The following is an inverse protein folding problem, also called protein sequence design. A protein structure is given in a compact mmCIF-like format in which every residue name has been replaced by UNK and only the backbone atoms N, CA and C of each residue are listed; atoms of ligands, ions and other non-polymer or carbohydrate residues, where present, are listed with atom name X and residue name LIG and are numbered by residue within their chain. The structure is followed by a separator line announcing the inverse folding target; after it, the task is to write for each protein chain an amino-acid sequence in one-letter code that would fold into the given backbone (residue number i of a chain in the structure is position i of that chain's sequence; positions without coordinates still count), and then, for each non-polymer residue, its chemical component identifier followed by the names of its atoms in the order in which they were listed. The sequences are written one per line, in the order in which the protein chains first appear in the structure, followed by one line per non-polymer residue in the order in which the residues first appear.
data_IF_042298812856
#
_entry.id   IF_042298812856
#
_cell.length_a   1.000
_cell.length_b   1.000
_cell.length_c   1.000
_cell.angle_alpha   90.00
_cell.angle_beta   90.00
_cell.angle_gamma   90.00
#
_symmetry.space_group_name_H-M   'P 1'
#
loop_
_entity.id
_entity.type
_entity.pdbx_description
1 polymer ?
#
# COMPACT_ATOMS: atom_id res chain seq x y z
N UNK A 1 33.46 -5.89 10.92
CA UNK A 1 33.60 -6.91 11.35
C UNK A 1 32.52 -7.97 11.35
N UNK A 2 30.75 -7.35 12.02
CA UNK A 2 29.95 -8.05 12.23
C UNK A 2 29.30 -8.62 10.93
N UNK A 3 29.09 -7.32 10.02
CA UNK A 3 28.90 -8.19 8.46
C UNK A 3 29.27 -9.30 8.13
N UNK A 4 30.55 -9.18 8.21
CA UNK A 4 31.45 -10.79 8.04
C UNK A 4 31.36 -11.48 8.97
N UNK A 5 30.68 -11.71 9.90
CA UNK A 5 30.34 -12.09 10.83
C UNK A 5 28.56 -13.12 10.94
N UNK A 6 27.68 -11.72 10.64
CA UNK A 6 27.04 -12.92 9.96
C UNK A 6 26.78 -13.33 8.63
N UNK A 7 27.47 -12.97 7.32
CA UNK A 7 28.03 -13.67 6.24
C UNK A 7 28.25 -15.23 6.68
N UNK A 8 29.45 -15.14 7.43
CA UNK A 8 29.91 -16.94 7.40
C UNK A 8 28.91 -17.34 8.79
N UNK A 9 28.42 -16.98 9.77
CA UNK A 9 27.10 -17.61 10.71
C UNK A 9 25.69 -18.03 10.49
N UNK A 10 25.35 -16.78 9.45
CA UNK A 10 24.23 -16.68 9.44
C UNK A 10 23.47 -15.97 10.36
N UNK A 11 23.63 -15.78 11.20
CA UNK A 11 23.17 -15.35 12.23
C UNK A 11 23.00 -13.56 12.10
N UNK A 12 21.56 -13.39 11.71
CA UNK A 12 20.68 -12.67 11.42
C UNK A 12 20.58 -11.64 12.68
N UNK A 13 19.89 -12.68 13.70
CA UNK A 13 18.88 -11.51 14.43
C UNK A 13 20.00 -11.46 15.83
N UNK A 14 21.53 -11.52 15.72
CA UNK A 14 22.20 -10.88 16.30
C UNK A 14 23.22 -9.50 15.94
N UNK A 15 22.69 -9.99 14.38
CA UNK A 15 23.23 -8.79 13.31
C UNK A 15 22.08 -7.18 13.86
N UNK A 16 21.04 -7.88 14.08
CA UNK A 16 19.36 -6.83 14.00
C UNK A 16 19.78 -6.03 15.24
N UNK A 17 19.94 -7.42 16.49
CA UNK A 17 19.96 -6.83 17.24
C UNK A 17 21.43 -5.79 18.03
N UNK A 18 22.51 -5.48 17.11
CA UNK A 18 23.66 -4.93 17.37
C UNK A 18 23.64 -3.65 16.35
N UNK A 19 22.60 -3.46 15.02
CA UNK A 19 22.47 -2.78 14.32
C UNK A 19 21.49 -1.76 15.65
N UNK A 20 20.26 -2.22 15.94
CA UNK A 20 19.46 -1.64 16.67
C UNK A 20 19.86 -1.09 17.90
N UNK A 21 20.94 -2.05 18.65
CA UNK A 21 20.89 -1.09 20.02
C UNK A 21 21.86 -0.32 20.30
N UNK A 22 22.38 -0.08 19.27
CA UNK A 22 22.88 1.47 19.14
C UNK A 22 21.90 2.38 19.02
N UNK A 23 20.36 2.27 18.28
CA UNK A 23 19.40 3.53 18.46
C UNK A 23 18.68 3.27 19.57
N UNK A 24 18.66 1.78 20.13
CA UNK A 24 17.49 1.49 21.42
C UNK A 24 18.11 2.53 22.61
N UNK A 25 17.76 3.54 22.65
CA UNK A 25 17.71 4.20 24.20
C UNK A 25 16.29 3.56 24.98
N UNK A 26 17.11 3.30 26.42
CA UNK A 26 16.20 2.66 27.04
C UNK A 26 15.06 4.29 27.70
N UNK A 27 15.17 5.41 27.05
CA UNK A 27 14.03 6.30 27.22
C UNK A 27 13.00 7.14 26.64
N UNK A 28 13.20 5.97 25.29
CA UNK A 28 12.53 6.06 23.76
C UNK A 28 10.90 5.77 24.74
N UNK A 29 9.88 6.29 24.68
CA UNK A 29 8.75 6.33 25.24
C UNK A 29 7.78 5.73 24.06
N UNK A 30 7.84 6.19 22.53
CA UNK A 30 6.98 5.51 21.69
C UNK A 30 8.23 5.73 20.08
N UNK A 31 7.87 4.23 19.59
CA UNK A 31 8.26 3.57 18.58
C UNK A 31 7.48 3.54 17.59
N UNK A 32 7.24 4.04 16.78
CA UNK A 32 5.94 3.88 15.17
C UNK A 32 7.39 3.06 14.02
N UNK A 33 6.44 1.91 13.74
CA UNK A 33 6.68 1.37 12.08
C UNK A 33 5.96 1.59 11.63
N UNK A 34 6.11 2.31 10.91
CA UNK A 34 5.78 3.09 9.45
C UNK A 34 5.98 2.25 8.29
N UNK A 35 4.93 1.94 7.10
CA UNK A 35 5.07 1.55 6.37
C UNK A 35 3.97 0.18 5.90
N UNK A 36 2.96 0.77 4.86
CA UNK A 36 1.69 -0.29 4.53
C UNK A 36 2.21 -2.09 4.44
N UNK A 37 3.52 -2.09 3.79
CA UNK A 37 3.46 -3.11 3.61
C UNK A 37 4.45 -4.17 4.27
N UNK A 38 4.87 -3.78 5.60
CA UNK A 38 5.42 -3.99 6.64
C UNK A 38 5.27 -5.62 6.44
N UNK A 39 4.26 -6.45 6.86
CA UNK A 39 3.98 -7.43 7.38
C UNK A 39 3.45 -8.06 5.85
N UNK A 40 3.71 -7.52 4.76
CA UNK A 40 3.26 -8.35 3.59
C UNK A 40 4.59 -9.34 3.05
N UNK A 41 6.43 -8.97 3.28
CA UNK A 41 7.02 -9.67 2.82
C UNK A 41 7.76 -10.19 4.04
N UNK A 42 8.34 -11.50 3.14
CA UNK A 42 9.07 -12.57 4.99
C UNK A 42 10.13 -11.67 4.77
N UNK A 43 11.28 -11.08 4.16
CA UNK A 43 12.58 -10.41 5.04
C UNK A 43 12.11 -9.58 5.84
N UNK A 44 10.89 -8.31 5.26
CA UNK A 44 11.29 -7.27 6.49
C UNK A 44 10.29 -7.66 7.44
N UNK A 45 9.23 -9.06 7.53
CA UNK A 45 8.32 -9.34 8.78
C UNK A 45 9.49 -9.91 9.92
N UNK A 46 10.46 -10.38 8.84
CA UNK A 46 11.57 -11.11 10.27
C UNK A 46 11.86 -10.06 11.48
N UNK A 47 12.80 -8.97 10.81
CA UNK A 47 13.69 -7.76 10.71
C UNK A 47 12.37 -6.77 11.86
N UNK A 48 11.33 -6.89 11.13
CA UNK A 48 10.42 -5.82 12.32
C UNK A 48 9.64 -6.37 13.53
N UNK A 49 10.01 -7.91 13.35
CA UNK A 49 9.48 -8.56 14.35
C UNK A 49 10.65 -8.50 15.49
N UNK A 50 12.28 -8.73 15.17
CA UNK A 50 13.32 -8.32 16.01
C UNK A 50 13.32 -7.05 16.83
N UNK A 51 12.79 -6.24 15.81
CA UNK A 51 12.58 -4.57 16.06
C UNK A 51 11.79 -4.30 16.78
N UNK A 52 10.28 -4.58 17.35
CA UNK A 52 9.36 -4.92 17.56
C UNK A 52 9.59 -5.36 19.15
N UNK A 53 10.10 -6.68 19.34
CA UNK A 53 10.57 -7.26 20.41
C UNK A 53 11.45 -6.65 20.93
N UNK A 54 12.75 -5.73 20.24
CA UNK A 54 13.59 -5.11 21.53
C UNK A 54 13.03 -3.61 21.71
N UNK A 55 12.19 -3.13 21.66
CA UNK A 55 11.29 -2.00 21.61
C UNK A 55 10.78 -2.10 22.95
N UNK A 56 10.02 -3.19 22.72
CA UNK A 56 8.90 -3.81 23.61
C UNK A 56 9.62 -4.44 25.10
N UNK A 57 10.84 -5.48 25.28
CA UNK A 57 11.48 -5.54 26.06
C UNK A 57 12.03 -4.24 27.01
N UNK A 58 12.39 -2.97 26.58
CA UNK A 58 12.47 -2.11 26.98
C UNK A 58 11.51 -0.75 27.50
N UNK A 59 10.40 -1.62 27.24
CA UNK A 59 9.38 -0.95 28.28
C UNK A 59 8.50 -0.11 27.19
N UNK A 60 9.40 0.08 25.92
CA UNK A 60 8.89 1.22 24.74
C UNK A 60 7.43 0.59 23.98
N UNK A 61 6.51 1.82 24.32
CA UNK A 61 5.19 1.34 23.56
C UNK A 61 5.51 1.06 22.08
N UNK A 62 5.01 0.70 21.67
CA UNK A 62 5.37 0.33 19.51
C UNK A 62 3.79 0.39 18.91
N UNK A 63 4.14 1.09 17.81
CA UNK A 63 2.81 1.29 17.25
C UNK A 63 2.99 0.61 16.03
N UNK A 64 2.01 -0.06 15.62
CA UNK A 64 1.91 -0.26 14.05
C UNK A 64 1.05 0.37 12.96
N UNK A 65 1.97 0.98 12.50
CA UNK A 65 1.17 2.94 11.69
C UNK A 65 0.70 2.14 9.83
N UNK A 66 -0.62 2.34 9.62
CA UNK A 66 -1.20 2.63 7.91
C UNK A 66 -0.75 0.75 7.49
N UNK A 67 -0.96 0.19 8.17
CA UNK A 67 -0.51 -1.65 8.12
C UNK A 67 -2.05 -2.19 7.11
N UNK A 68 -1.04 -2.94 6.12
CA UNK A 68 -2.03 -4.18 5.39
C UNK A 68 -1.28 -5.36 5.93
N UNK A 69 -2.67 -6.52 5.87
CA UNK A 69 -2.37 -7.64 6.43
C UNK A 69 -2.92 -8.92 5.83
N UNK A 70 -2.43 -9.64 4.90
CA UNK A 70 -3.24 -10.79 4.28
C UNK A 70 -3.84 -11.51 5.43
N UNK A 71 -5.33 -11.75 5.02
CA UNK A 71 -5.73 -12.44 6.24
C UNK A 71 -4.98 -14.46 6.32
N UNK A 72 -4.71 -14.64 5.63
CA UNK A 72 -4.10 -15.63 5.71
C UNK A 72 -2.30 -15.62 6.95
N UNK A 73 -1.99 -14.56 7.03
CA UNK A 73 -1.25 -14.21 7.62
C UNK A 73 -1.24 -14.47 9.70
N UNK A 74 -2.66 -14.21 9.94
CA UNK A 74 -2.82 -14.21 11.13
C UNK A 74 -2.86 -15.76 11.91
N UNK A 75 -3.04 -16.77 10.59
CA UNK A 75 -3.00 -18.01 10.83
C UNK A 75 -1.54 -18.47 11.50
N UNK A 76 -0.79 -18.18 11.45
CA UNK A 76 1.08 -18.15 11.79
C UNK A 76 0.99 -17.43 13.25
N UNK A 77 1.01 -18.56 14.16
CA UNK A 77 1.38 -18.72 15.54
C UNK A 77 2.44 -17.64 15.64
N UNK A 78 3.65 -17.06 14.88
CA UNK A 78 4.75 -16.35 15.53
C UNK A 78 4.27 -14.77 14.60
N UNK A 79 3.07 -14.66 13.78
CA UNK A 79 2.87 -13.18 13.48
C UNK A 79 1.62 -12.82 14.16
N UNK A 80 0.82 -13.26 14.90
CA UNK A 80 0.07 -13.26 16.12
C UNK A 80 0.91 -13.09 16.94
N UNK A 81 1.63 -13.52 17.82
CA UNK A 81 2.84 -13.21 18.62
C UNK A 81 3.27 -12.25 19.02
N UNK A 82 4.01 -11.52 17.41
CA UNK A 82 4.27 -10.51 17.63
C UNK A 82 3.18 -9.02 17.47
N UNK A 83 2.38 -9.61 16.88
CA UNK A 83 1.00 -8.62 16.62
C UNK A 83 0.79 -7.91 17.59
N UNK A 84 0.34 -8.63 18.68
CA UNK A 84 -0.03 -9.00 20.41
C UNK A 84 0.85 -8.01 20.84
N UNK A 85 2.33 -7.98 20.61
CA UNK A 85 3.31 -7.15 21.08
C UNK A 85 2.58 -5.57 21.20
N UNK A 86 1.95 -5.52 19.80
CA UNK A 86 2.32 -3.48 20.14
C UNK A 86 0.89 -3.17 20.85
N UNK A 87 1.34 -2.01 21.54
CA UNK A 87 0.39 -1.26 22.18
C UNK A 87 -0.64 -0.70 21.41
N UNK A 88 -0.36 -0.73 19.99
CA UNK A 88 -1.72 -0.01 18.90
C UNK A 88 -1.22 -0.18 17.40
N UNK A 89 -2.65 -1.00 16.56
CA UNK A 89 -2.14 -0.95 15.36
C UNK A 89 -3.45 -0.26 14.64
N UNK A 90 -2.35 0.47 13.49
CA UNK A 90 -3.81 1.13 12.82
C UNK A 90 -3.78 0.63 11.10
N UNK A 91 -5.07 -0.15 10.95
CA UNK A 91 -5.23 -0.75 9.42
C UNK A 91 -5.73 0.24 8.93
N UNK A 92 -5.21 0.48 7.03
CA UNK A 92 -5.33 1.55 6.33
C UNK A 92 -6.95 1.03 5.54
N UNK A 93 -7.15 0.06 5.86
CA UNK A 93 -8.42 -0.57 5.31
C UNK A 93 -9.22 -1.41 5.92
N UNK A 94 -10.55 -1.99 5.57
CA UNK A 94 -11.03 -2.55 6.08
C UNK A 94 -10.74 -3.93 6.20
N UNK A 95 -10.67 -5.22 5.54
CA UNK A 95 -10.34 -6.10 5.42
C UNK A 95 -8.75 -6.14 6.34
N UNK A 96 -8.02 -5.99 6.41
CA UNK A 96 -6.79 -5.95 7.22
C UNK A 96 -7.50 -5.84 8.96
N UNK A 97 -8.27 -4.26 8.57
CA UNK A 97 -9.35 -4.13 9.93
C UNK A 97 -9.88 -5.41 10.79
N UNK A 98 -10.52 -5.80 10.19
CA UNK A 98 -11.56 -7.21 10.28
C UNK A 98 -10.60 -8.16 10.71
N UNK A 99 -9.83 -8.74 10.13
CA UNK A 99 -8.61 -10.07 10.13
C UNK A 99 -8.25 -9.82 11.64
N UNK A 100 -7.25 -8.39 12.17
CA UNK A 100 -6.57 -7.68 13.24
C UNK A 100 -7.83 -7.95 14.17
N UNK A 101 -9.26 -7.27 14.20
CA UNK A 101 -10.02 -7.21 15.17
C UNK A 101 -10.38 -9.05 15.62
N UNK A 102 -10.85 -10.29 14.98
CA UNK A 102 -10.69 -11.40 14.64
C UNK A 102 -10.08 -11.79 15.61
N UNK A 103 -8.39 -11.92 14.97
CA UNK A 103 -7.18 -11.81 15.84
C UNK A 103 -7.30 -11.71 17.18
N UNK A 104 -7.55 -10.12 17.61
CA UNK A 104 -7.58 -9.87 19.12
C UNK A 104 -8.32 -10.79 19.92
N UNK A 105 -9.99 -10.43 19.46
CA UNK A 105 -11.13 -11.43 19.93
C UNK A 105 -10.97 -12.65 19.87
N UNK A 106 -10.28 -13.60 19.41
CA UNK A 106 -9.47 -15.15 19.42
C UNK A 106 -8.63 -15.18 20.76
N UNK A 107 -7.59 -14.10 20.46
CA UNK A 107 -6.57 -14.30 21.73
C UNK A 107 -7.08 -13.61 22.87
N UNK A 108 -8.27 -13.07 22.83
CA UNK A 108 -9.16 -12.73 24.15
C UNK A 108 -9.71 -13.61 24.96
N UNK A 109 -10.47 -14.49 24.29
CA UNK A 109 -11.09 -15.42 24.02
C UNK A 109 -10.34 -16.45 24.84
N UNK A 110 -9.24 -16.88 24.46
CA UNK A 110 -8.25 -17.74 24.83
C UNK A 110 -8.03 -17.17 26.36
N UNK A 111 -7.65 -16.10 26.67
CA UNK A 111 -7.48 -15.51 27.94
C UNK A 111 -8.86 -15.31 29.18
N UNK A 112 -9.83 -16.34 29.24
CA UNK A 112 -10.82 -15.49 29.80
C UNK A 112 -11.03 -16.81 30.76
N UNK A 113 -10.45 -17.97 30.76
CA UNK A 113 -10.00 -18.96 31.64
C UNK A 113 -9.06 -18.16 32.91
N UNK A 114 -8.38 -17.27 32.99
CA UNK A 114 -6.92 -17.24 33.10
C UNK A 114 -7.35 -15.88 34.25
N UNK A 115 -6.71 -15.81 36.03
CA UNK A 115 -7.44 -15.23 36.69
C UNK A 115 -6.74 -13.80 36.35
N UNK A 116 -7.36 -12.55 36.97
CA UNK A 116 -7.29 -10.90 36.72
C UNK A 116 -6.08 -10.96 36.42
N UNK A 117 -4.96 -11.17 37.41
CA UNK A 117 -3.81 -10.50 37.47
C UNK A 117 -2.86 -11.76 36.63
N UNK A 118 -3.38 -12.69 36.13
CA UNK A 118 -2.37 -13.11 35.05
C UNK A 118 -2.69 -12.60 33.69
N UNK A 119 -4.18 -11.92 33.46
CA UNK A 119 -4.64 -11.88 32.10
C UNK A 119 -4.07 -10.36 32.36
N UNK A 120 -3.31 -9.27 33.33
CA UNK A 120 -2.78 -8.43 32.93
C UNK A 120 -1.59 -7.91 32.42
N UNK A 121 -0.76 -9.67 32.28
CA UNK A 121 0.59 -9.62 31.87
C UNK A 121 0.53 -10.17 30.56
N UNK A 122 -1.03 -10.11 29.82
CA UNK A 122 -0.75 -9.97 28.40
C UNK A 122 -1.39 -8.65 27.53
N UNK A 123 -0.36 -8.41 26.67
CA UNK A 123 -0.89 -7.07 26.11
C UNK A 123 -1.90 -7.72 25.34
N UNK A 124 -2.75 -6.81 25.03
CA UNK A 124 -3.95 -6.60 24.47
C UNK A 124 -3.64 -5.31 22.95
N UNK A 125 -3.46 -5.34 21.90
CA UNK A 125 -3.60 -4.10 21.04
C UNK A 125 -4.66 -3.45 20.78
N UNK A 126 -4.76 -2.31 20.74
CA UNK A 126 -5.45 -1.55 20.07
C UNK A 126 -5.82 -1.39 18.96
N UNK A 127 -6.94 -1.57 18.53
CA UNK A 127 -6.87 -1.85 17.12
C UNK A 127 -8.13 -0.59 16.08
N UNK A 128 -7.22 0.17 15.14
CA UNK A 128 -8.24 1.31 14.40
C UNK A 128 -8.00 1.02 13.07
N UNK A 129 -8.87 1.30 12.04
CA UNK A 129 -9.27 1.71 11.20
C UNK A 129 -8.76 2.98 10.32
N UNK A 130 -8.27 3.60 9.91
CA UNK A 130 -8.32 4.99 9.39
C UNK A 130 -7.06 4.69 8.29
N UNK A 131 -7.86 5.74 6.83
CA UNK A 131 -7.39 5.63 5.75
C UNK A 131 -5.96 5.83 5.56
N UNK A 132 -5.18 5.28 4.66
CA UNK A 132 -3.68 5.71 4.52
C UNK A 132 -3.31 7.05 4.17
N UNK A 133 -2.45 8.17 5.18
CA UNK A 133 -2.46 9.66 4.99
C UNK A 133 -1.66 9.74 3.42
N UNK A 134 -1.52 8.79 2.55
CA UNK A 134 -1.31 9.65 1.28
C UNK A 134 -2.46 10.10 0.62
N UNK A 135 -4.12 9.59 0.94
CA UNK A 135 -4.87 10.44 0.83
C UNK A 135 -5.36 11.75 0.88
N UNK A 136 -4.61 12.26 2.08
CA UNK A 136 -4.46 13.46 2.24
C UNK A 136 -3.03 14.85 1.27
N UNK A 137 -1.97 13.52 0.89
CA UNK A 137 -1.24 14.31 0.02
C UNK A 137 -1.65 15.49 -0.60
N UNK A 138 -1.21 16.76 -1.01
CA UNK A 138 -1.24 17.79 -2.05
C UNK A 138 -0.61 17.14 -3.13
N UNK A 139 -1.17 18.03 -4.08
CA UNK A 139 -0.59 17.87 -5.42
C UNK A 139 0.22 18.89 -6.04
N UNK A 140 0.80 18.82 -6.39
CA UNK A 140 2.13 19.87 -6.89
C UNK A 140 1.86 19.76 -8.92
N UNK A 141 1.53 21.01 -9.80
CA UNK A 141 0.62 21.44 -10.62
C UNK A 141 2.42 21.56 -12.02
N UNK A 142 2.52 20.75 -12.20
CA UNK A 142 3.49 20.95 -13.19
C UNK A 142 3.00 21.44 -14.77
N UNK A 143 4.10 22.03 -15.75
CA UNK A 143 3.83 21.89 -16.77
C UNK A 143 3.82 20.42 -18.16
N UNK A 144 2.34 20.63 -18.29
CA UNK A 144 2.31 19.49 -19.02
C UNK A 144 3.09 18.71 -20.57
N UNK A 145 3.67 18.11 -20.35
CA UNK A 145 4.63 17.43 -21.66
C UNK A 145 3.87 17.54 -22.93
N UNK A 146 4.16 17.35 -24.01
CA UNK A 146 3.75 17.40 -25.58
C UNK A 146 3.29 16.21 -25.12
N UNK A 147 1.93 15.77 -26.20
CA UNK A 147 1.38 14.93 -26.43
C UNK A 147 0.27 14.39 -24.45
N UNK A 148 0.63 15.21 -23.26
CA UNK A 148 -0.36 14.85 -22.73
C UNK A 148 -1.70 16.25 -22.81
N UNK A 149 -2.89 15.72 -22.79
CA UNK A 149 -4.26 16.41 -22.79
C UNK A 149 -4.84 16.04 -21.84
N UNK A 150 -4.69 17.00 -20.95
CA UNK A 150 -6.01 17.02 -19.18
C UNK A 150 -7.17 16.60 -20.00
N UNK A 151 -8.02 16.09 -19.28
CA UNK A 151 -9.12 15.47 -19.42
C UNK A 151 -9.44 14.05 -20.44
N UNK A 152 -8.34 13.96 -21.21
CA UNK A 152 -8.04 13.24 -22.48
C UNK A 152 -7.03 12.30 -22.68
N UNK A 153 -6.37 12.09 -21.32
CA UNK A 153 -5.60 11.24 -21.47
C UNK A 153 -5.55 10.08 -20.41
N UNK A 154 -5.03 8.73 -20.20
CA UNK A 154 -5.19 7.80 -19.79
C UNK A 154 -4.22 7.45 -19.08
N UNK A 155 -4.03 7.72 -17.96
CA UNK A 155 -2.58 7.18 -16.84
C UNK A 155 -2.15 5.81 -16.89
N UNK A 156 -1.11 5.31 -17.10
CA UNK A 156 -1.01 3.68 -16.97
C UNK A 156 0.18 3.72 -16.39
N UNK A 157 0.23 3.31 -14.65
CA UNK A 157 1.06 2.51 -14.09
C UNK A 157 1.16 1.00 -14.06
N UNK A 158 2.38 0.69 -14.67
CA UNK A 158 2.79 -0.75 -14.51
C UNK A 158 3.98 -1.07 -13.66
N UNK A 159 4.13 -2.36 -12.93
CA UNK A 159 5.20 -2.33 -12.07
C UNK A 159 5.88 -3.94 -12.17
N UNK A 160 7.11 -4.15 -12.36
CA UNK A 160 7.76 -5.89 -11.91
C UNK A 160 7.24 -6.27 -10.36
N UNK A 161 6.53 -5.96 -9.88
CA UNK A 161 6.07 -6.72 -8.73
C UNK A 161 4.58 -7.62 -9.21
N UNK A 162 4.01 -6.48 -10.29
CA UNK A 162 2.51 -7.10 -10.57
C UNK A 162 2.77 -8.62 -11.74
N UNK A 163 4.33 -8.57 -12.16
CA UNK A 163 4.86 -9.17 -13.29
C UNK A 163 5.39 -11.06 -12.18
N UNK A 164 6.06 -10.16 -11.16
CA UNK A 164 6.55 -11.33 -10.14
C UNK A 164 5.55 -12.06 -9.65
N UNK A 165 4.31 -11.56 -9.69
CA UNK A 165 2.79 -12.30 -9.28
C UNK A 165 2.01 -12.67 -10.24
N UNK A 166 2.12 -12.98 -11.31
CA UNK A 166 1.70 -13.31 -12.42
C UNK A 166 1.39 -14.98 -12.20
N UNK A 167 -0.20 -15.54 -12.54
CA UNK A 167 0.32 -17.31 -12.89
C UNK A 167 0.79 -17.61 -13.84
N UNK A 168 1.13 -17.27 -15.08
CA UNK A 168 1.25 -17.44 -16.34
C UNK A 168 1.95 -16.51 -16.95
N UNK A 169 3.54 -16.69 -16.87
CA UNK A 169 4.84 -16.14 -17.09
C UNK A 169 4.45 -15.15 -18.78
N UNK A 170 4.80 -13.96 -18.44
CA UNK A 170 4.49 -12.59 -19.31
C UNK A 170 3.08 -12.55 -19.60
N UNK A 171 2.11 -12.95 -19.29
CA UNK A 171 0.42 -12.74 -19.21
C UNK A 171 0.66 -11.12 -18.91
N UNK A 172 0.93 -10.30 -17.99
CA UNK A 172 0.82 -9.35 -17.31
C UNK A 172 1.17 -8.59 -18.55
N UNK A 173 2.55 -8.35 -19.24
CA UNK A 173 2.84 -7.63 -20.20
C UNK A 173 2.06 -7.74 -21.73
N UNK A 174 1.44 -8.66 -22.29
CA UNK A 174 0.52 -9.06 -23.09
C UNK A 174 -0.92 -8.36 -22.75
N UNK A 175 -1.44 -8.14 -21.81
CA UNK A 175 -2.28 -7.50 -21.65
C UNK A 175 -2.31 -5.90 -21.30
N UNK A 176 -1.14 -5.30 -20.68
CA UNK A 176 -0.77 -4.47 -20.55
C UNK A 176 -0.69 -3.43 -22.62
N UNK A 177 -0.20 -4.49 -23.73
CA UNK A 177 -0.07 -4.42 -24.76
C UNK A 177 -1.20 -4.60 -25.63
N UNK A 178 -1.99 -5.41 -25.31
CA UNK A 178 -3.89 -5.44 -25.94
C UNK A 178 -4.82 -4.14 -25.41
N UNK A 179 -4.30 -3.38 -24.45
CA UNK A 179 -5.13 -2.44 -23.75
C UNK A 179 -4.35 -1.23 -24.53
N UNK A 180 -3.26 -1.05 -24.38
CA UNK A 180 -2.23 -0.13 -24.86
C UNK A 180 -2.83 -0.20 -26.70
N UNK A 181 -2.97 -1.00 -27.56
CA UNK A 181 -3.50 -1.67 -28.95
C UNK A 181 -5.03 -0.63 -28.55
N UNK A 182 -5.35 -1.27 -27.84
CA UNK A 182 -7.14 -0.95 -27.95
C UNK A 182 -7.61 0.16 -28.12
N UNK A 183 -6.47 1.15 -26.87
CA UNK A 183 -6.89 2.53 -26.73
C UNK A 183 -6.59 3.62 -27.86
N UNK A 184 -5.40 2.85 -28.25
CA UNK A 184 -4.81 3.48 -29.67
C UNK A 184 -5.79 3.17 -30.73
N UNK A 185 -6.36 2.20 -31.25
CA UNK A 185 -7.26 2.14 -32.37
C UNK A 185 -8.60 2.04 -32.38
N UNK A 186 -9.13 2.71 -31.53
CA UNK A 186 -10.84 2.68 -30.52
C UNK A 186 -10.99 3.69 -30.09
N UNK A 187 -9.97 4.37 -29.69
CA UNK A 187 -10.45 5.91 -28.70
C UNK A 187 -9.69 6.83 -29.73
N UNK A 188 -10.45 8.06 -28.71
CA UNK A 188 -9.28 9.07 -29.33
C UNK A 188 -8.37 9.33 -27.58
N UNK A 189 -8.19 8.71 -27.02
CA UNK A 189 -7.42 9.05 -25.94
C UNK A 189 -5.86 9.28 -26.18
N UNK A 190 -5.09 9.93 -25.37
CA UNK A 190 -3.51 9.59 -24.84
C UNK A 190 -3.62 9.17 -23.67
N UNK A 191 -1.97 8.46 -24.18
CA UNK A 191 -1.84 7.51 -22.95
C UNK A 191 -0.61 7.88 -22.15
N UNK A 192 -0.15 8.37 -20.69
CA UNK A 192 1.06 8.67 -20.31
C UNK A 192 1.15 7.65 -19.35
N UNK A 193 2.55 6.82 -19.54
CA UNK A 193 3.36 5.94 -19.06
C UNK A 193 4.09 6.61 -17.28
N UNK A 194 3.23 6.20 -16.55
CA UNK A 194 3.51 6.88 -14.91
C UNK A 194 4.72 6.02 -14.09
N UNK A 195 5.51 6.29 -14.02
CA UNK A 195 6.32 5.08 -12.83
C UNK A 195 6.35 5.86 -11.64
N UNK A 196 6.11 5.22 -10.43
CA UNK A 196 5.98 5.19 -9.69
C UNK A 196 7.06 4.89 -8.08
N UNK A 197 7.79 3.80 -8.30
CA UNK A 197 9.05 2.96 -8.06
C UNK A 197 10.12 2.96 -8.94
N UNK A 198 10.77 3.44 -8.56
CA UNK A 198 12.52 3.39 -9.68
C UNK A 198 13.22 3.00 -8.81
N UNK A 199 13.45 1.68 -7.99
CA UNK A 199 14.61 1.64 -7.22
C UNK A 199 14.64 0.24 -8.10
N UNK A 200 16.56 -0.22 -7.91
CA UNK A 200 17.22 -0.87 -8.83
C UNK A 200 16.51 -2.16 -9.48
N UNK A 201 16.39 -2.87 -8.61
CA UNK A 201 15.21 -4.48 -8.31
C UNK A 201 13.97 -4.27 -8.79
N UNK A 202 12.89 -3.21 -8.68
CA UNK A 202 11.43 -3.05 -8.78
C UNK A 202 11.15 -1.49 -9.19
N UNK A 203 12.39 -1.61 -10.33
CA UNK A 203 11.81 -0.13 -11.36
C UNK A 203 11.05 -0.19 -12.31
N UNK A 204 9.94 0.60 -12.06
CA UNK A 204 8.43 0.74 -13.14
C UNK A 204 8.99 1.26 -14.57
N UNK A 205 9.92 1.99 -14.56
CA UNK A 205 10.52 2.34 -15.74
C UNK A 205 11.11 1.25 -16.81
N UNK A 206 11.13 0.58 -16.46
CA UNK A 206 11.86 -1.08 -17.42
C UNK A 206 10.27 -1.49 -17.98
N UNK A 207 9.35 -1.80 -17.48
CA UNK A 207 8.06 -2.74 -18.13
C UNK A 207 7.49 -1.27 -19.02
N UNK A 208 7.55 0.26 -18.20
CA UNK A 208 6.75 1.25 -18.80
C UNK A 208 7.81 1.28 -20.30
N UNK A 209 9.30 1.62 -20.18
CA UNK A 209 9.73 1.68 -21.43
C UNK A 209 9.63 0.76 -22.33
N UNK A 210 9.71 -0.59 -22.17
CA UNK A 210 9.49 -2.23 -22.85
C UNK A 210 8.44 -1.38 -23.99
N UNK A 211 6.76 -1.42 -23.05
CA UNK A 211 5.54 -0.56 -23.62
C UNK A 211 5.83 0.29 -24.57
N UNK A 212 6.51 1.46 -23.93
CA UNK A 212 6.23 2.80 -24.83
C UNK A 212 7.33 2.34 -26.09
N UNK A 213 8.16 1.52 -26.45
CA UNK A 213 9.20 1.75 -27.61
C UNK A 213 7.86 1.00 -28.43
N UNK A 214 6.97 0.27 -28.18
CA UNK A 214 6.31 -0.82 -29.11
C UNK A 214 5.27 0.16 -30.02
N UNK A 215 4.97 1.65 -28.68
CA UNK A 215 3.62 1.80 -29.54
C UNK A 215 4.63 3.63 -29.53
N UNK A 216 5.42 4.04 -29.27
CA UNK A 216 5.96 5.34 -29.73
C UNK A 216 5.37 6.54 -31.23
N UNK A 217 5.27 5.07 -32.41
CA UNK A 217 5.24 5.94 -33.17
C UNK A 217 3.93 5.87 -33.58
N UNK A 218 3.02 5.38 -32.98
CA UNK A 218 1.67 5.99 -32.95
C UNK A 218 1.15 7.48 -32.41
N UNK A 219 2.19 8.35 -31.81
CA UNK A 219 2.28 9.51 -31.44
C UNK A 219 1.11 10.02 -30.25
N UNK A 220 0.48 8.55 -29.19
CA UNK A 220 -0.34 8.79 -29.25
C UNK A 220 -0.27 8.24 -27.73
N UNK A 221 1.10 8.09 -26.88
CA UNK A 221 1.50 7.55 -26.11
C UNK A 221 2.90 8.12 -25.36
N UNK A 222 3.04 8.91 -24.48
CA UNK A 222 4.59 9.35 -23.90
C UNK A 222 4.39 8.53 -22.19
N UNK A 223 5.80 8.80 -22.30
CA UNK A 223 6.53 8.57 -21.00
C UNK A 223 6.71 9.51 -20.10
N UNK A 224 5.84 9.80 -18.53
CA UNK A 224 6.38 10.48 -17.86
C UNK A 224 7.65 10.23 -16.83
N UNK A 225 8.94 11.55 -17.27
CA UNK A 225 9.83 11.46 -15.88
C UNK A 225 9.69 10.90 -14.60
N UNK A 226 10.69 10.26 -13.73
CA UNK A 226 10.13 10.20 -12.54
C UNK A 226 10.42 11.51 -11.66
N UNK A 227 9.41 11.91 -10.48
CA UNK A 227 9.40 13.00 -9.63
C UNK A 227 8.97 12.78 -8.48
N UNK A 228 8.38 13.58 -7.88
CA UNK A 228 8.19 13.94 -6.42
C UNK A 228 7.18 13.44 -6.65
N UNK A 229 6.55 12.56 -5.25
CA UNK A 229 4.83 12.10 -5.10
C UNK A 229 4.02 13.33 -5.43
N UNK A 230 4.14 14.26 -5.09
CA UNK A 230 3.53 15.52 -5.07
C UNK A 230 3.47 15.53 -6.91
N UNK A 231 4.19 15.71 -7.38
CA UNK A 231 4.76 15.96 -8.60
C UNK A 231 4.22 14.89 -9.83
N UNK A 232 4.14 13.85 -9.46
CA UNK A 232 3.25 12.42 -9.84
C UNK A 232 2.17 12.54 -9.44
N UNK A 233 1.25 12.81 -8.44
CA UNK A 233 0.05 13.21 -8.01
C UNK A 233 -0.61 14.19 -9.35
N UNK A 234 -0.14 15.19 -9.24
CA UNK A 234 -0.26 16.21 -10.30
C UNK A 234 -0.60 15.80 -11.86
N UNK A 235 0.19 14.99 -12.34
CA UNK A 235 0.19 14.35 -13.25
C UNK A 235 -1.58 13.41 -13.16
N UNK A 236 -1.24 12.65 -12.65
CA UNK A 236 -2.46 11.59 -12.37
C UNK A 236 -3.55 12.70 -12.29
N UNK A 237 -3.57 13.16 -11.57
CA UNK A 237 -4.97 13.75 -10.99
C UNK A 237 -5.55 14.91 -12.42
N UNK A 238 -4.84 14.67 -13.36
CA UNK A 238 -4.78 15.38 -14.46
C UNK A 238 -5.36 14.25 -15.84
N UNK A 239 -5.40 13.23 -15.63
CA UNK A 239 -6.02 12.42 -16.30
C UNK A 239 -7.47 11.95 -16.01
N UNK A 240 -7.90 11.38 -17.18
CA UNK A 240 -9.17 11.10 -17.43
C UNK A 240 -9.58 9.84 -16.72
N UNK A 241 -9.00 9.26 -16.67
CA UNK A 241 -9.11 7.68 -16.11
C UNK A 241 -7.40 7.24 -16.00
N UNK A 242 -7.14 6.24 -14.86
CA UNK A 242 -6.25 5.75 -14.50
C UNK A 242 -6.06 3.85 -14.31
N UNK A 243 -5.21 3.33 -14.86
CA UNK A 243 -4.75 1.77 -14.55
C UNK A 243 -3.30 1.96 -13.33
N UNK A 244 -3.49 1.34 -12.67
CA UNK A 244 -2.37 1.60 -11.98
C UNK A 244 -2.28 -0.07 -11.23
N UNK A 245 -1.03 -0.10 -10.96
CA UNK A 245 -0.32 -1.43 -9.97
C UNK A 245 0.25 -0.73 -8.74
N UNK A 246 0.76 0.07 -8.82
CA UNK A 246 1.16 0.71 -7.18
C UNK A 246 0.42 1.72 -6.35
N UNK A 247 0.11 1.03 -5.28
CA UNK A 247 -1.57 1.50 -4.34
C UNK A 247 -0.79 3.03 -4.36
N UNK A 248 -0.01 3.61 -3.83
CA UNK A 248 0.35 4.95 -3.19
C UNK A 248 -0.03 5.82 -4.73
N UNK A 249 0.24 5.27 -5.91
CA UNK A 249 -0.45 5.72 -7.32
C UNK A 249 -2.09 5.98 -7.73
N UNK A 250 -2.72 4.65 -7.15
CA UNK A 250 -3.99 4.39 -7.13
C UNK A 250 -4.33 5.25 -6.26
N UNK A 251 -3.84 5.87 -4.73
CA UNK A 251 -4.20 6.33 -3.38
C UNK A 251 -4.28 8.01 -4.55
N UNK A 252 -3.41 8.62 -5.27
CA UNK A 252 -3.67 9.72 -5.80
C UNK A 252 -4.03 9.86 -7.19
N UNK A 253 -4.64 8.79 -7.90
CA UNK A 253 -6.00 8.92 -8.63
C UNK A 253 -7.10 9.03 -7.57
N UNK A 254 -7.36 8.08 -6.96
CA UNK A 254 -8.66 8.14 -6.24
C UNK A 254 -9.28 9.77 -5.35
N UNK A 255 -7.51 10.21 -4.46
CA UNK A 255 -7.82 11.19 -4.09
C UNK A 255 -8.00 12.49 -4.66
N UNK A 256 -7.31 11.65 -5.65
CA UNK A 256 -7.70 13.30 -7.38
C UNK A 256 -9.50 13.32 -7.92
N UNK A 257 -10.23 12.17 -7.56
CA UNK A 257 -11.60 11.90 -8.10
C UNK A 257 -11.07 11.10 -10.03
N UNK A 258 -10.11 10.70 -10.00
CA UNK A 258 -10.09 10.15 -11.07
C UNK A 258 -10.47 8.61 -11.22
N UNK A 259 -11.29 8.05 -11.97
CA UNK A 259 -11.61 7.14 -12.41
C UNK A 259 -10.95 5.93 -12.31
N UNK A 260 -10.44 5.18 -11.80
CA UNK A 260 -9.37 3.87 -11.58
C UNK A 260 -9.76 2.31 -11.45
N UNK A 261 -8.88 1.63 -12.65
CA UNK A 261 -8.89 0.40 -12.27
C UNK A 261 -7.49 0.02 -11.68
N UNK A 262 -7.21 -0.70 -10.79
CA UNK A 262 -6.47 -1.41 -10.00
C UNK A 262 -6.10 -3.05 -10.89
N UNK A 263 -4.92 -2.88 -11.30
CA UNK A 263 -3.82 -4.38 -11.62
C UNK A 263 -2.92 -4.56 -10.41
N UNK A 264 -4.24 -5.35 -9.31
CA UNK A 264 -3.59 -5.59 -8.09
C UNK A 264 -3.26 -7.41 -7.77
N UNK A 265 -1.79 -7.68 -6.55
CA UNK A 265 -1.89 -8.90 -6.22
C UNK A 265 -2.51 -8.92 -4.24
N UNK A 266 -2.53 -8.20 -3.76
CA UNK A 266 -2.58 -8.17 -2.47
C UNK A 266 -3.73 -7.54 -2.29
N UNK A 267 -4.52 -7.72 -0.71
CA UNK A 267 -5.09 -7.33 0.33
C UNK A 267 -5.57 -6.13 -0.22
N UNK A 268 -4.49 -5.03 0.24
CA UNK A 268 -4.41 -3.86 0.22
C UNK A 268 -5.25 -2.90 -0.95
N UNK A 269 -5.42 -3.45 -1.92
CA UNK A 269 -6.12 -2.79 -3.46
C UNK A 269 -7.16 -3.29 -3.19
N UNK A 270 -7.54 -4.63 -2.97
CA UNK A 270 -8.96 -5.07 -2.46
C UNK A 270 -9.50 -4.62 -1.17
N UNK A 271 -8.87 -4.18 -0.07
CA UNK A 271 -9.57 -3.47 0.69
C UNK A 271 -9.97 -1.81 0.57
N UNK A 272 -8.79 -0.78 -0.03
CA UNK A 272 -9.26 0.34 -0.46
C UNK A 272 -10.34 0.62 -1.29
N UNK A 273 -10.39 -0.55 -2.31
CA UNK A 273 -11.39 -0.45 -3.11
C UNK A 273 -12.79 -0.97 -2.58
N UNK A 274 -12.93 -1.80 -1.68
CA UNK A 274 -14.06 -2.12 -0.44
C UNK A 274 -14.78 -1.22 0.12
N UNK A 275 -13.63 -0.10 0.55
CA UNK A 275 -13.78 1.32 1.43
C UNK A 275 -14.34 2.22 0.50
N UNK A 276 -14.01 2.64 -0.85
CA UNK A 276 -14.81 3.60 -1.06
C UNK A 276 -15.65 2.99 -2.02
N UNK A 277 -16.25 1.79 -2.55
CA UNK A 277 -17.04 1.32 -3.19
C UNK A 277 -18.20 0.48 -2.80
N UNK A 278 -17.88 0.17 -1.57
CA UNK A 278 -18.85 -0.95 -1.36
C UNK A 278 -18.39 -2.45 -1.82
N UNK A 279 -17.69 -2.85 -2.82
CA UNK A 279 -16.82 -3.86 -3.30
C UNK A 279 -15.86 -3.63 -3.77
N UNK A 280 -14.67 -4.67 -4.03
CA UNK A 280 -13.32 -4.90 -4.87
C UNK A 280 -13.84 -4.97 -6.33
N UNK A 281 -15.25 -5.66 -6.66
CA UNK A 281 -15.59 -6.51 -7.61
C UNK A 281 -15.44 -5.33 -8.91
N UNK A 282 -14.88 -5.76 -9.71
CA UNK A 282 -14.48 -4.63 -11.15
C UNK A 282 -13.31 -3.27 -11.27
N UNK A 283 -13.36 -2.70 -9.70
CA UNK A 283 -12.49 -2.06 -9.24
C UNK A 283 -10.69 -2.32 -9.56
N UNK A 284 -10.83 -4.01 -9.17
CA UNK A 284 -9.66 -4.50 -8.96
C UNK A 284 -9.93 -5.53 -9.73
N UNK A 285 -8.45 -5.90 -10.86
CA UNK A 285 -8.05 -6.93 -11.56
C UNK A 285 -7.16 -7.82 -10.69
N UNK A 286 -6.92 -8.58 -9.77
CA UNK A 286 -5.89 -9.58 -9.55
C UNK A 286 -5.13 -10.02 -10.63
N UNK A 287 -3.87 -10.08 -10.52
CA UNK A 287 -2.98 -10.19 -11.38
C UNK A 287 -3.21 -11.73 -11.79
N UNK A 288 -2.93 -12.85 -10.57
CA UNK A 288 -3.11 -13.70 -10.36
C UNK A 288 -4.50 -14.53 -11.42
N UNK A 289 -5.37 -13.69 -11.79
CA UNK A 289 -6.47 -14.08 -12.25
C UNK A 289 -6.71 -13.66 -14.00
N UNK A 290 -5.37 -13.01 -14.31
CA UNK A 290 -5.31 -12.92 -15.97
C UNK A 290 -5.30 -14.75 -16.68
N UNK A 291 -6.16 -14.84 -17.70
CA UNK A 291 -5.55 -15.73 -18.28
C UNK A 291 -5.83 -15.45 -19.74
N UNK A 292 -6.66 -14.35 -20.34
CA UNK A 292 -6.73 -14.02 -21.69
C UNK A 292 -5.76 -12.60 -21.98
N UNK A 293 -5.32 -12.50 -22.69
CA UNK A 293 -4.55 -11.45 -23.17
C UNK A 293 -5.39 -10.11 -23.03
N UNK A 294 -6.68 -10.17 -23.37
CA UNK A 294 -7.64 -8.95 -23.33
C UNK A 294 -8.33 -8.73 -21.92
N UNK A 295 -8.19 -9.55 -20.75
CA UNK A 295 -8.75 -9.23 -19.36
C UNK A 295 -8.23 -7.87 -19.21
N UNK A 296 -7.24 -6.84 -19.10
CA UNK A 296 -7.23 -6.15 -18.77
C UNK A 296 -8.13 -4.83 -19.64
N UNK A 297 -8.39 -5.51 -20.76
CA UNK A 297 -9.15 -4.39 -22.31
C UNK A 297 -10.86 -4.51 -21.44
N UNK A 298 -11.41 -5.74 -21.62
CA UNK A 298 -12.39 -6.10 -20.65
C UNK A 298 -12.76 -5.09 -19.64
N UNK A 299 -12.00 -5.16 -18.67
CA UNK A 299 -11.59 -4.24 -17.19
C UNK A 299 -11.89 -2.73 -17.35
N UNK A 300 -11.33 -2.46 -18.70
CA UNK A 300 -10.69 -0.52 -18.50
C UNK A 300 -11.92 -0.43 -19.75
N UNK A 301 -12.85 -1.57 -20.60
CA UNK A 301 -13.98 -1.22 -21.10
C UNK A 301 -15.23 -0.91 -20.11
N UNK A 302 -15.09 -1.81 -18.79
CA UNK A 302 -16.18 -1.49 -17.86
C UNK A 302 -15.55 -0.54 -17.15
N UNK A 303 -14.19 0.17 -17.06
CA UNK A 303 -14.23 1.64 -16.13
C UNK A 303 -14.93 2.52 -17.18
N UNK A 304 -14.24 2.61 -18.04
CA UNK A 304 -14.90 3.45 -19.60
C UNK A 304 -16.18 3.43 -19.30
N UNK A 305 -17.20 2.80 -19.42
CA UNK A 305 -18.86 3.19 -19.17
C UNK A 305 -19.08 3.43 -17.88
N UNK A 306 -18.21 3.46 -17.14
CA UNK A 306 -18.71 3.51 -15.98
C UNK A 306 -17.91 5.20 -15.21
N UNK A 307 -17.63 5.94 -15.68
CA UNK A 307 -16.10 6.84 -15.18
C UNK A 307 -17.15 8.02 -14.58
N UNK A 308 -18.35 8.47 -15.33
CA UNK A 308 -19.31 9.13 -14.50
C UNK A 308 -19.53 8.87 -13.28
N UNK A 309 -20.18 7.89 -12.89
CA UNK A 309 -20.67 7.29 -12.18
C UNK A 309 -19.26 6.85 -10.92
N UNK A 310 -18.23 6.54 -11.13
CA UNK A 310 -17.22 6.62 -10.05
C UNK A 310 -16.59 7.78 -9.93
N UNK A 311 -16.56 8.55 -10.99
CA UNK A 311 -16.09 9.80 -10.53
C UNK A 311 -17.34 10.80 -9.45
N UNK A 312 -18.66 10.67 -9.46
CA UNK A 312 -19.14 11.13 -8.52
C UNK A 312 -19.48 10.43 -7.08
N UNK A 313 -18.84 9.30 -7.25
CA UNK A 313 -18.70 8.56 -5.87
C UNK A 313 -17.81 9.04 -5.24
N UNK A 314 -16.85 9.24 -6.04
CA UNK A 314 -15.77 9.60 -5.65
C UNK A 314 -15.56 10.90 -4.81
N UNK A 315 -15.97 11.85 -5.64
CA UNK A 315 -16.43 13.24 -5.04
C UNK A 315 -17.43 13.19 -4.04
N UNK A 316 -18.35 12.53 -3.81
CA UNK A 316 -19.18 11.98 -2.40
C UNK A 316 -18.55 11.58 -1.68
N UNK A 317 -17.37 10.43 -1.67
CA UNK A 317 -16.80 9.76 -0.31
C UNK A 317 -15.67 10.74 -0.13
N UNK A 318 -15.20 11.02 -0.72
CA UNK A 318 -13.60 11.39 -0.66
C UNK A 318 -12.96 12.55 0.63
N UNK A 319 -14.20 13.72 0.69
CA UNK A 319 -14.23 14.52 2.27
C UNK A 319 -14.15 13.77 3.01
N UNK A 320 -14.79 13.35 3.81
CA UNK A 320 -15.14 12.49 4.74
C UNK A 320 -13.83 11.65 4.93
N UNK A 321 -13.20 10.68 3.95
CA UNK A 321 -12.35 9.96 3.34
C UNK A 321 -11.15 10.50 4.16
N UNK A 322 -10.81 11.87 3.63
CA UNK A 322 -9.52 12.10 3.91
C UNK A 322 -9.32 12.77 5.22
N UNK A 323 -10.38 13.56 5.67
CA UNK A 323 -10.54 13.66 7.58
C UNK A 323 -10.40 12.52 8.15
N UNK A 324 -11.27 11.39 8.13
CA UNK A 324 -10.96 10.21 8.31
C UNK A 324 -9.53 9.54 8.58
N UNK A 325 -8.24 9.80 7.52
CA UNK A 325 -7.30 9.88 7.08
C UNK A 325 -6.29 10.36 7.66
N UNK A 326 -6.54 11.78 8.81
CA UNK A 326 -5.66 12.73 9.30
C UNK A 326 -6.25 12.06 11.06
N UNK A 327 -7.11 11.28 11.15
CA UNK A 327 -7.34 10.58 12.62
C UNK A 327 -6.37 9.63 13.00
N UNK A 328 -5.36 9.46 11.92
CA UNK A 328 -3.73 8.51 12.42
C UNK A 328 -3.06 9.37 12.77
N UNK A 329 -2.56 11.09 12.83
CA UNK A 329 -1.84 11.71 13.10
C UNK A 329 -2.43 12.03 14.45
N UNK A 330 -3.70 12.19 14.64
CA UNK A 330 -4.30 12.50 16.02
C UNK A 330 -4.18 11.59 16.94
N UNK A 331 -4.36 10.46 17.07
CA UNK A 331 -3.84 9.50 17.86
C UNK A 331 -2.43 9.44 18.06
N UNK A 332 -1.36 9.04 17.11
CA UNK A 332 -0.69 9.36 17.28
C UNK A 332 0.31 10.41 18.31
N UNK A 333 -0.11 11.71 18.31
CA UNK A 333 -0.68 12.66 19.11
C UNK A 333 -0.82 12.25 20.26
N UNK A 334 -1.91 11.58 20.50
CA UNK A 334 -2.63 11.31 21.75
C UNK A 334 -1.67 10.10 22.43
N UNK A 335 -1.17 9.23 21.46
CA UNK A 335 -0.17 8.25 21.95
C UNK A 335 1.15 9.05 23.05
N UNK A 336 1.89 9.94 22.05
CA UNK A 336 3.01 10.49 22.49
C UNK A 336 2.46 11.33 23.81
N UNK A 337 1.35 11.81 24.01
CA UNK A 337 0.98 12.43 25.29
C UNK A 337 1.23 11.55 25.91
N UNK A 338 0.37 10.63 26.35
CA UNK A 338 0.07 9.84 27.06
C UNK A 338 1.41 9.44 27.93
N UNK A 339 2.42 9.21 26.54
CA UNK A 339 3.76 8.60 26.77
C UNK A 339 4.87 9.39 27.66
N UNK A 340 4.58 10.86 27.31
CA UNK A 340 5.39 11.73 27.97
C UNK A 340 4.89 12.36 29.07
N UNK A 341 3.73 11.81 29.66
CA UNK A 341 3.06 11.73 30.66
C UNK A 341 3.75 11.09 32.53
N UNK A 342 3.75 9.88 31.51
CA UNK A 342 4.45 8.67 32.27
C UNK A 342 5.50 8.55 32.81
N UNK A 343 6.44 9.43 31.88
CA UNK A 343 7.93 9.68 31.94
C UNK A 343 8.06 10.82 33.43
N UNK A 344 7.07 11.51 33.22
CA UNK A 344 6.82 12.67 34.20
C UNK A 344 6.96 12.27 36.29
N UNK A 345 6.10 11.06 36.01
CA UNK A 345 6.19 10.66 37.11
C UNK A 345 6.99 9.16 37.78
#
# INVERSE_FOLDING_TARGET
CYYLYRKLTGDEESFIRYRYGKTFREDIPLAISIGGDNYCYDNMRKDLRLANQAFVRKGTRTVLLGCSIEPELIKRPEIVADLMKYHTIIARESITFETLQRMVAQQQAGLKGLRSCDRARYNVPKVYCFPDPAFTLQKKELPLPSGFQEGNTVGINISPMIQDNEESAGITMKNYRALVRYIVENTGLQIALIPHVVWDRNDDRKPIHELYEQFKDTGRILELPDGTCEELKGYIARCRMFIGARTHATIAAYSSLVPTLVVGYSVKARGIARDLFGTEKNYVLPVQLLRKEEDLTEAFRWLAAKEEAIRSQLAAKMPAYKEAAMQTGKEVDHLWEECSQQQRI
#
